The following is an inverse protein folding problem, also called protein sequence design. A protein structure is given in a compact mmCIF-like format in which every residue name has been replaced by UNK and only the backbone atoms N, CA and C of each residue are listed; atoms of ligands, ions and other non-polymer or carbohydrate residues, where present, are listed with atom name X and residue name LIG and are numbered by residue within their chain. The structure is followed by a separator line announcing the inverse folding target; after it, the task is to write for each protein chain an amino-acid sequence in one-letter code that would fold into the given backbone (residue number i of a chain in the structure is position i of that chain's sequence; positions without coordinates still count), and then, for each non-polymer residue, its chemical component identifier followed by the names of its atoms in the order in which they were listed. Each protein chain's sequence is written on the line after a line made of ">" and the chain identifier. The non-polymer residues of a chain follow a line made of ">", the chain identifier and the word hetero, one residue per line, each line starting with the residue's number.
data_IF_061671489694
#
_entry.id   IF_061671489694
#
_cell.length_a   1.000
_cell.length_b   1.000
_cell.length_c   1.000
_cell.angle_alpha   90.00
_cell.angle_beta   90.00
_cell.angle_gamma   90.00
#
_symmetry.space_group_name_H-M   'P 1'
#
loop_
_entity.id
_entity.type
_entity.pdbx_description
1 polymer ?
#
# COMPACT_ATOMS: atom_id res chain seq x y z
N UNK A 1 -0.01 16.94 19.97
CA UNK A 1 -0.15 16.11 18.95
C UNK A 1 -0.61 15.08 18.88
N UNK A 2 -1.65 14.45 18.52
CA UNK A 2 -2.37 13.19 18.29
C UNK A 2 -0.63 12.17 18.13
N UNK A 3 -0.86 11.17 18.73
CA UNK A 3 0.44 10.41 18.34
C UNK A 3 -0.50 9.06 17.64
N UNK A 4 -0.35 8.98 16.17
CA UNK A 4 -1.12 8.48 15.16
C UNK A 4 -0.55 6.65 15.29
N UNK A 5 0.72 6.72 15.76
CA UNK A 5 1.77 5.26 15.85
C UNK A 5 2.06 5.31 14.30
N UNK A 6 3.11 4.38 13.95
CA UNK A 6 3.64 4.13 12.71
C UNK A 6 2.53 4.39 11.42
N UNK A 7 1.57 4.36 11.48
CA UNK A 7 0.77 3.89 10.66
C UNK A 7 -0.12 4.88 10.44
N UNK A 8 -0.26 5.84 9.13
CA UNK A 8 -0.93 6.73 8.73
C UNK A 8 -2.03 6.36 7.63
N UNK A 9 -2.84 6.50 6.95
CA UNK A 9 -4.19 6.96 5.92
C UNK A 9 -3.70 8.31 5.57
N UNK A 10 -3.20 8.46 4.42
CA UNK A 10 -3.63 9.43 3.59
C UNK A 10 -5.13 9.45 2.58
N UNK A 11 -5.29 10.86 2.15
CA UNK A 11 -5.95 11.46 1.26
C UNK A 11 -5.31 11.23 0.09
N UNK A 12 -5.81 11.12 -1.10
CA UNK A 12 -5.34 10.72 -2.55
C UNK A 12 -4.26 12.26 -2.69
N UNK A 13 -4.94 13.40 -2.21
CA UNK A 13 -3.78 14.46 -2.46
C UNK A 13 -2.53 14.35 -1.46
N UNK A 14 -2.79 14.16 -0.60
CA UNK A 14 -1.38 13.51 0.40
C UNK A 14 -0.48 12.40 -0.24
N UNK A 15 -1.43 11.29 -0.59
CA UNK A 15 -0.54 10.26 -1.27
C UNK A 15 -0.08 11.24 -2.67
N UNK A 16 -0.24 12.03 -3.79
CA UNK A 16 0.44 12.51 -4.35
C UNK A 16 1.75 13.11 -4.03
N UNK A 17 1.42 14.07 -2.90
CA UNK A 17 2.83 14.61 -1.97
C UNK A 17 3.86 14.07 -1.71
N UNK A 18 3.53 12.96 -1.10
CA UNK A 18 4.31 11.61 -0.96
C UNK A 18 5.08 10.99 -1.70
N UNK A 19 4.00 10.76 -3.17
CA UNK A 19 4.77 10.39 -4.04
C UNK A 19 5.91 10.84 -5.41
N UNK A 20 5.70 12.67 -4.88
CA UNK A 20 6.50 13.60 -5.28
C UNK A 20 7.97 13.07 -4.50
N UNK A 21 7.81 13.16 -2.78
CA UNK A 21 8.71 13.09 -1.90
C UNK A 21 9.83 11.66 -2.48
N UNK A 22 8.94 11.27 -3.23
CA UNK A 22 9.60 9.54 -3.68
C UNK A 22 9.34 8.32 -2.65
N UNK A 23 8.42 8.49 -2.09
CA UNK A 23 7.66 7.62 -1.59
C UNK A 23 7.47 6.09 -2.13
N UNK A 24 7.42 4.81 -2.05
CA UNK A 24 7.52 3.72 -2.92
C UNK A 24 6.32 3.57 -2.81
N UNK A 25 5.63 2.93 -3.93
CA UNK A 25 3.79 2.62 -3.56
C UNK A 25 3.73 1.24 -3.76
N UNK A 26 3.41 0.36 -3.08
CA UNK A 26 3.30 -1.15 -2.57
C UNK A 26 1.55 -1.39 -2.82
N UNK A 27 1.12 -1.89 -4.42
CA UNK A 27 -0.39 -2.58 -4.74
C UNK A 27 -0.50 -3.69 -4.20
N UNK A 28 -1.12 -4.12 -3.08
CA UNK A 28 -1.00 -4.98 -2.71
C UNK A 28 -2.04 -6.31 -2.79
N UNK A 29 -3.20 -5.70 -3.90
CA UNK A 29 -4.18 -6.22 -4.89
C UNK A 29 -3.55 -7.75 -5.56
N UNK A 30 -4.49 -8.25 -6.09
CA UNK A 30 -4.44 -8.89 -6.85
C UNK A 30 -4.30 -8.71 -7.73
N UNK A 31 -3.56 -9.73 -9.06
CA UNK A 31 -3.12 -9.59 -10.21
C UNK A 31 -4.60 -9.62 -11.56
N UNK A 32 -5.68 -10.02 -11.24
CA UNK A 32 -7.34 -9.67 -11.53
C UNK A 32 -7.71 -8.42 -11.55
N UNK A 33 -7.42 -7.95 -9.92
CA UNK A 33 -7.81 -5.96 -9.78
C UNK A 33 -6.54 -5.60 -10.54
N UNK A 34 -5.44 -5.68 -10.35
CA UNK A 34 -4.75 -4.67 -11.31
C UNK A 34 -4.98 -4.60 -12.75
N UNK A 35 -5.59 -6.00 -13.51
CA UNK A 35 -5.89 -6.15 -14.68
C UNK A 35 -6.84 -5.44 -14.83
N UNK A 36 -8.16 -5.35 -14.03
CA UNK A 36 -9.36 -4.62 -13.88
C UNK A 36 -9.40 -3.28 -14.03
N UNK A 37 -8.62 -2.86 -12.75
CA UNK A 37 -8.66 -1.63 -12.69
C UNK A 37 -7.44 -0.71 -13.03
N UNK A 38 -6.53 -1.67 -13.77
CA UNK A 38 -5.19 -0.51 -13.73
C UNK A 38 -4.57 -0.34 -12.04
N UNK A 39 -3.58 0.12 -12.41
CA UNK A 39 -2.95 0.60 -11.25
C UNK A 39 -2.11 1.35 -11.02
N UNK A 40 -2.22 2.22 -9.63
CA UNK A 40 -1.28 3.72 -9.74
C UNK A 40 -0.10 3.76 -10.26
N UNK A 41 0.25 4.72 -11.12
CA UNK A 41 1.46 4.68 -11.94
C UNK A 41 2.81 4.70 -11.01
N UNK A 42 3.69 4.14 -11.10
CA UNK A 42 4.80 3.46 -10.79
C UNK A 42 4.86 2.71 -9.22
N UNK A 43 3.54 2.00 -9.14
CA UNK A 43 3.42 0.85 -7.87
C UNK A 43 3.82 -0.12 -7.91
N UNK A 44 4.75 -1.00 -7.28
CA UNK A 44 5.06 -1.88 -7.23
C UNK A 44 4.20 -3.04 -6.72
N UNK A 45 3.83 -4.09 -7.72
CA UNK A 45 2.66 -4.95 -7.64
C UNK A 45 3.44 -6.36 -6.92
N UNK A 46 3.20 -6.29 -5.19
CA UNK A 46 3.49 -7.26 -4.54
C UNK A 46 2.00 -7.85 -3.77
N UNK A 47 1.21 -9.05 -4.34
CA UNK A 47 -0.24 -9.12 -3.59
C UNK A 47 0.30 -9.78 -2.07
N UNK A 48 -0.35 -9.92 -1.70
CA UNK A 48 -0.69 -10.31 0.06
C UNK A 48 -1.68 -11.48 0.06
N UNK A 49 -2.93 -11.50 -0.15
CA UNK A 49 -3.86 -12.14 -0.05
C UNK A 49 -4.33 -12.74 -1.39
N UNK A 50 -4.35 -13.83 -1.06
CA UNK A 50 -4.93 -14.59 -2.51
C UNK A 50 -6.65 -14.91 -2.15
N UNK A 51 -7.47 -15.43 -3.66
CA UNK A 51 -8.45 -15.22 -3.56
C UNK A 51 -9.70 -15.60 -2.01
N UNK A 52 -9.11 -16.74 -1.79
CA UNK A 52 -9.64 -17.57 -0.50
C UNK A 52 -8.86 -17.11 0.58
N UNK A 53 -8.81 -15.60 0.77
CA UNK A 53 -7.77 -15.08 1.72
C UNK A 53 -6.58 -15.66 2.48
N UNK A 54 -6.09 -17.03 2.02
CA UNK A 54 -4.68 -17.15 2.37
C UNK A 54 -3.52 -16.01 1.65
N UNK A 55 -2.58 -16.32 2.31
CA UNK A 55 -1.13 -15.36 2.46
C UNK A 55 -0.07 -15.67 2.68
N UNK A 56 0.68 -15.80 1.83
CA UNK A 56 2.40 -16.29 2.06
C UNK A 56 3.17 -14.82 2.67
N UNK A 57 3.39 -15.06 4.11
CA UNK A 57 4.05 -13.95 4.64
C UNK A 57 5.61 -14.07 3.96
N UNK A 58 6.46 -15.00 4.36
CA UNK A 58 7.77 -15.19 3.59
C UNK A 58 7.68 -14.72 2.22
N UNK A 59 7.06 -15.49 1.09
CA UNK A 59 7.31 -15.06 0.22
C UNK A 59 6.59 -13.23 -0.05
N UNK A 60 5.68 -12.81 0.61
CA UNK A 60 5.29 -10.90 0.53
C UNK A 60 6.39 -10.35 1.14
N UNK A 61 7.02 -10.84 2.00
CA UNK A 61 8.81 -9.90 2.78
C UNK A 61 9.43 -10.22 1.84
N UNK A 62 9.70 -11.61 0.78
CA UNK A 62 10.92 -11.53 0.43
C UNK A 62 10.97 -10.70 -0.98
N UNK A 63 9.82 -10.13 -1.55
CA UNK A 63 9.41 -9.76 -2.82
C UNK A 63 9.60 -7.81 -2.17
N UNK A 64 8.94 -7.88 -1.05
CA UNK A 64 8.57 -6.48 -0.34
C UNK A 64 9.71 -5.18 0.13
N UNK A 65 10.84 -6.58 0.44
CA UNK A 65 12.42 -5.95 0.73
C UNK A 65 13.47 -5.92 -0.20
N UNK A 66 12.87 -6.04 -1.25
CA UNK A 66 13.73 -5.45 -2.24
C UNK A 66 12.98 -4.42 -3.01
N UNK A 67 12.28 -3.77 -2.53
CA UNK A 67 11.66 -2.62 -2.86
C UNK A 67 11.93 -1.60 -1.86
N UNK A 68 11.58 -2.00 -0.68
CA UNK A 68 11.75 -1.08 0.78
C UNK A 68 13.15 -2.18 1.71
N UNK A 69 14.04 -1.93 1.41
CA UNK A 69 15.35 -1.84 1.76
C UNK A 69 15.94 -1.90 3.00
N UNK A 70 15.29 -0.69 3.87
CA UNK A 70 15.77 0.05 4.95
C UNK A 70 14.25 -0.30 5.98
N UNK A 71 14.07 -0.13 7.33
CA UNK A 71 12.88 0.28 7.92
C UNK A 71 12.31 1.27 8.10
N UNK A 72 13.20 2.09 7.85
CA UNK A 72 13.44 3.71 8.21
C UNK A 72 12.85 4.48 7.07
N UNK A 73 12.65 3.89 5.70
CA UNK A 73 12.54 4.07 4.19
C UNK A 73 11.01 4.03 4.20
N UNK A 74 10.42 5.43 3.94
CA UNK A 74 8.64 5.51 3.75
C UNK A 74 8.57 4.84 2.52
N UNK A 75 7.03 4.17 2.85
CA UNK A 75 6.30 3.69 1.33
C UNK A 75 4.70 3.65 1.71
N UNK A 76 3.59 3.54 0.85
CA UNK A 76 2.42 3.43 0.64
C UNK A 76 2.00 1.94 0.69
N UNK A 77 1.27 1.80 0.95
CA UNK A 77 0.12 0.60 0.71
C UNK A 77 -0.73 0.99 0.41
N UNK A 78 -1.31 0.26 -1.09
CA UNK A 78 -2.12 0.29 -1.79
C UNK A 78 -3.39 -0.92 -1.95
N UNK A 79 -4.37 -0.88 -1.47
CA UNK A 79 -5.56 -2.16 -1.80
C UNK A 79 -6.73 -1.91 -2.25
N UNK A 80 -8.19 -2.65 -2.69
CA UNK A 80 -9.19 -2.53 -2.98
C UNK A 80 -9.71 -0.88 -2.38
N UNK A 81 -10.26 -1.70 -1.29
CA UNK A 81 -10.63 -0.29 -0.02
C UNK A 81 -9.91 -0.49 1.52
N UNK A 82 -8.71 -0.23 1.47
CA UNK A 82 -8.03 0.08 2.63
C UNK A 82 -8.23 -1.00 3.85
N UNK A 83 -8.67 -2.08 3.65
CA UNK A 83 -8.82 -3.53 4.37
C UNK A 83 -7.82 -4.29 4.22
N UNK A 84 -7.40 -4.50 3.41
CA UNK A 84 -6.20 -5.60 3.61
C UNK A 84 -4.66 -4.48 4.05
N UNK A 85 -4.88 -3.54 3.63
CA UNK A 85 -3.57 -2.68 3.68
C UNK A 85 -3.76 -2.16 5.59
N UNK A 86 -4.67 -2.20 6.09
CA UNK A 86 -4.77 -1.72 7.54
C UNK A 86 -4.50 -3.19 8.54
N UNK A 87 -4.77 -4.28 7.81
CA UNK A 87 -4.36 -5.28 8.25
C UNK A 87 -2.80 -5.61 8.00
N UNK A 88 -2.45 -5.24 6.57
CA UNK A 88 -0.52 -5.63 6.66
C UNK A 88 0.15 -4.17 6.94
N UNK A 89 -0.08 -3.31 7.13
CA UNK A 89 0.57 -1.90 7.77
C UNK A 89 0.50 -2.19 9.06
N UNK A 90 -0.16 -2.95 10.20
CA UNK A 90 -0.63 -3.15 11.53
C UNK A 90 0.69 -4.28 11.28
N UNK A 91 0.85 -5.31 10.86
CA UNK A 91 1.26 -6.22 10.97
C UNK A 91 3.69 -5.59 10.54
N UNK A 92 3.39 -4.71 9.61
CA UNK A 92 4.91 -4.29 9.36
C UNK A 92 4.75 -3.00 10.42
N UNK A 93 4.04 -2.76 11.08
CA UNK A 93 4.18 -1.53 11.37
C UNK A 93 4.77 -1.95 12.95
N UNK A 94 4.00 -2.99 13.75
CA UNK A 94 3.83 -2.98 14.54
C UNK A 94 4.51 -4.60 15.05
N UNK A 95 4.66 -4.86 14.38
CA UNK A 95 5.24 -6.79 14.68
C UNK A 95 6.76 -6.39 13.91
N UNK A 96 6.71 -6.37 12.65
CA UNK A 96 8.19 -6.06 11.86
C UNK A 96 9.19 -4.76 12.40
N UNK A 97 8.26 -3.46 13.00
CA UNK A 97 8.88 -2.38 13.27
C UNK A 97 9.00 -1.65 12.23
N UNK A 98 8.72 -1.72 11.41
CA UNK A 98 8.91 -0.62 9.88
C UNK A 98 8.33 1.17 10.55
N UNK A 99 9.18 2.55 10.54
CA UNK A 99 8.68 3.15 11.00
C UNK A 99 7.78 4.40 10.54
N UNK A 100 7.73 4.00 9.26
CA UNK A 100 7.07 4.92 8.13
C UNK A 100 6.16 4.04 7.20
N UNK A 101 5.08 3.60 7.94
CA UNK A 101 3.96 3.01 6.82
C UNK A 101 2.72 3.99 6.85
N UNK A 102 2.15 4.24 5.10
CA UNK A 102 1.04 4.60 5.49
C UNK A 102 0.31 4.07 4.39
N UNK A 103 -0.72 4.58 4.26
CA UNK A 103 -1.90 3.73 3.18
C UNK A 103 -2.75 4.88 2.12
N UNK A 104 -3.09 4.46 1.32
CA UNK A 104 -4.29 5.21 0.63
C UNK A 104 -5.54 4.98 1.21
N UNK A 105 -6.42 6.15 2.00
CA UNK A 105 -7.53 6.09 2.78
C UNK A 105 -8.55 5.70 1.28
N UNK A 106 -9.43 5.09 1.87
CA UNK A 106 -10.37 3.95 0.75
C UNK A 106 -10.43 3.28 -0.20
N UNK A 107 -8.51 2.76 -0.63
CA UNK A 107 -8.13 2.37 -1.32
C UNK A 107 -8.01 2.67 -2.56
N UNK A 108 -8.10 2.12 -3.93
CA UNK A 108 -7.97 2.44 -5.24
C UNK A 108 -9.23 2.66 -5.55
N UNK A 109 -10.49 2.26 -5.16
CA UNK A 109 -11.62 2.25 -5.62
C UNK A 109 -12.11 3.67 -5.09
N UNK A 110 -12.03 4.01 -3.43
CA UNK A 110 -12.90 4.78 -3.42
C UNK A 110 -12.08 6.11 -3.04
N UNK A 111 -11.08 5.87 -2.73
CA UNK A 111 -9.86 6.58 -2.35
C UNK A 111 -9.28 7.65 -3.29
N UNK A 112 -9.14 7.02 -4.59
CA UNK A 112 -8.53 7.08 -5.97
C UNK A 112 -9.41 7.14 -6.75
N UNK A 113 -9.86 6.25 -7.62
CA UNK A 113 -10.88 5.62 -8.59
C UNK A 113 -12.39 6.99 -8.57
N UNK A 114 -13.00 6.69 -7.13
CA UNK A 114 -14.01 7.84 -6.90
C UNK A 114 -13.74 9.61 -6.81
N UNK A 115 -12.47 9.31 -6.47
CA UNK A 115 -12.16 11.19 -6.59
C UNK A 115 -11.80 11.42 -7.81
N UNK A 116 -11.58 10.74 -8.79
CA UNK A 116 -11.35 11.01 -10.29
C UNK A 116 -9.95 10.92 -10.64
N UNK A 117 -9.09 10.41 -9.82
CA UNK A 117 -7.74 10.30 -10.29
C UNK A 117 -7.54 8.98 -10.74
N UNK A 118 -6.63 9.09 -11.92
CA UNK A 118 -6.18 8.04 -12.98
C UNK A 118 -5.53 6.68 -12.73
N UNK A 119 -5.71 5.76 -13.64
CA UNK A 119 -4.82 4.62 -13.31
C UNK A 119 -3.97 4.03 -14.62
N UNK A 120 -3.06 3.62 -14.55
CA UNK A 120 -2.31 2.98 -15.78
C UNK A 120 -2.58 1.48 -15.94
N UNK A 121 -2.89 1.32 -17.15
CA UNK A 121 -2.03 -0.63 -17.24
C UNK A 121 -1.08 -0.60 -18.02
#
# INVERSE_FOLDING_TARGET
>A
MLDTGPFISLSADEFNEKVEQGYKIIDIRRADEWEYYGVIEGSHKITFFDEEGGYDADAFLEAFTQVVTDKEQPFILVCAHARRTKAVGRLLALQLKYANVYELDGGINWGWLDKGFKTVK
#
